data_IF_598129768925
#
_entry.id   IF_598129768925
#
_cell.length_a   1.000
_cell.length_b   1.000
_cell.length_c   1.000
_cell.angle_alpha   90.00
_cell.angle_beta   90.00
_cell.angle_gamma   90.00
#
_symmetry.space_group_name_H-M   'P 1'
#
loop_
_entity.id
_entity.type
_entity.pdbx_description
1 polymer ?
#
# COMPACT_ATOMS: atom_id res chain seq x y z
N UNK A 1 3.67 -2.27 16.83
CA UNK A 1 3.62 -2.26 14.83
C UNK A 1 4.51 -0.93 14.86
N UNK A 2 5.07 -0.82 13.79
CA UNK A 2 5.74 0.64 12.99
C UNK A 2 6.07 0.38 11.80
N UNK A 3 6.12 1.47 10.97
CA UNK A 3 7.17 0.97 9.97
C UNK A 3 8.21 2.16 9.62
N UNK A 4 9.26 1.16 9.16
CA UNK A 4 10.56 1.42 9.13
C UNK A 4 10.77 1.97 7.73
N UNK A 5 11.81 3.10 7.61
CA UNK A 5 11.88 2.92 6.10
C UNK A 5 13.08 1.29 5.50
N UNK A 6 12.61 1.10 4.31
CA UNK A 6 12.26 -0.41 3.24
C UNK A 6 14.17 0.02 2.92
N UNK A 7 14.54 -1.18 3.71
CA UNK A 7 17.05 -0.99 3.33
C UNK A 7 16.91 -2.79 2.56
N UNK A 8 18.15 -2.56 2.17
CA UNK A 8 18.34 -3.92 1.24
C UNK A 8 18.54 -4.94 1.92
N UNK A 9 18.28 -5.09 3.46
CA UNK A 9 17.93 -6.19 4.38
C UNK A 9 16.54 -6.51 4.64
N UNK A 10 16.12 -5.99 4.35
CA UNK A 10 14.42 -6.44 4.64
C UNK A 10 14.49 -6.32 3.29
N UNK A 11 14.66 -6.02 2.34
CA UNK A 11 14.42 -6.55 0.86
C UNK A 11 14.68 -7.98 0.61
N UNK A 12 16.05 -8.17 1.25
CA UNK A 12 16.09 -9.68 0.69
C UNK A 12 15.67 -10.60 1.82
N UNK A 13 15.05 -10.18 2.88
CA UNK A 13 14.24 -10.83 3.76
C UNK A 13 12.97 -11.22 3.04
N UNK A 14 12.18 -10.27 3.00
CA UNK A 14 11.08 -10.34 2.16
C UNK A 14 11.11 -11.08 0.90
N UNK A 15 12.05 -10.32 0.19
CA UNK A 15 11.63 -11.43 -1.47
C UNK A 15 12.13 -13.00 -1.26
N UNK A 16 12.37 -13.58 -0.21
CA UNK A 16 12.55 -15.27 0.50
C UNK A 16 11.13 -15.24 1.20
N UNK A 17 10.69 -14.74 1.62
CA UNK A 17 9.13 -15.26 2.05
C UNK A 17 7.98 -15.00 0.93
N UNK A 18 6.99 -15.92 1.34
CA UNK A 18 5.82 -16.41 0.55
C UNK A 18 5.16 -14.80 0.97
N UNK A 19 5.37 -13.88 0.28
CA UNK A 19 4.05 -12.91 0.49
C UNK A 19 2.67 -13.25 -0.14
N UNK A 20 1.36 -12.80 0.07
CA UNK A 20 -0.08 -12.97 -0.46
C UNK A 20 -0.18 -11.92 -0.43
N UNK A 21 -0.20 -10.96 -2.06
CA UNK A 21 -1.07 -9.73 -2.17
C UNK A 21 -0.93 -9.47 -3.88
N UNK A 22 -2.22 -9.13 -4.64
CA UNK A 22 -2.12 -8.76 -5.74
C UNK A 22 -0.95 -7.71 -6.21
N UNK A 23 -0.94 -6.96 -5.35
CA UNK A 23 -0.14 -5.71 -6.31
C UNK A 23 1.76 -6.28 -6.03
N UNK A 24 1.81 -7.24 -5.31
CA UNK A 24 3.09 -7.84 -5.64
C UNK A 24 3.57 -8.49 -6.56
N UNK A 25 2.45 -8.99 -7.51
CA UNK A 25 1.78 -9.82 -8.53
C UNK A 25 2.67 -8.73 -9.32
N UNK A 26 1.65 -7.48 -9.36
CA UNK A 26 1.98 -6.41 -10.34
C UNK A 26 2.99 -5.66 -10.63
N UNK A 27 4.29 -5.62 -9.11
CA UNK A 27 5.50 -5.06 -9.52
C UNK A 27 6.33 -6.19 -9.69
N UNK A 28 6.35 -7.42 -9.60
CA UNK A 28 7.28 -8.90 -9.76
C UNK A 28 7.88 -8.75 -8.64
N UNK A 29 9.12 -8.33 -8.34
CA UNK A 29 10.15 -7.85 -6.97
C UNK A 29 9.68 -6.46 -6.59
N UNK A 30 10.43 -6.10 -5.30
CA UNK A 30 10.52 -5.42 -4.66
C UNK A 30 11.63 -4.47 -5.33
N UNK A 31 11.09 -3.11 -5.84
CA UNK A 31 12.28 -2.31 -6.31
C UNK A 31 13.83 -2.00 -5.95
N UNK A 32 14.54 -1.91 -6.64
CA UNK A 32 16.10 -1.68 -6.09
C UNK A 32 16.27 -0.40 -5.70
N UNK A 33 17.64 -0.19 -4.71
CA UNK A 33 17.21 1.14 -4.08
C UNK A 33 17.22 2.29 -4.87
N UNK A 34 17.74 2.12 -6.77
CA UNK A 34 17.56 3.25 -6.93
C UNK A 34 16.00 3.77 -7.55
N UNK A 35 15.08 2.45 -7.68
CA UNK A 35 13.65 3.11 -8.13
C UNK A 35 13.14 2.88 -6.32
N UNK A 36 13.49 2.61 -5.56
CA UNK A 36 13.08 3.05 -4.31
C UNK A 36 13.07 4.55 -3.61
N UNK A 37 13.53 5.38 -4.11
CA UNK A 37 13.56 6.91 -4.15
C UNK A 37 12.52 7.31 -5.00
N UNK A 38 11.88 6.63 -5.44
CA UNK A 38 10.43 6.96 -6.60
C UNK A 38 9.30 6.73 -6.09
N UNK A 39 9.36 5.94 -4.70
CA UNK A 39 8.30 5.23 -4.20
C UNK A 39 8.95 5.35 -2.70
N UNK A 40 7.26 5.36 -2.37
CA UNK A 40 7.48 5.55 -0.35
C UNK A 40 7.56 4.45 0.41
N UNK A 41 8.19 3.12 0.15
CA UNK A 41 8.06 2.01 0.49
C UNK A 41 9.05 1.90 2.31
N UNK A 42 8.00 1.18 3.24
CA UNK A 42 8.44 0.47 4.67
C UNK A 42 8.60 -0.34 4.68
N UNK A 43 9.16 -1.03 5.36
CA UNK A 43 9.01 -2.43 6.29
C UNK A 43 8.08 -1.98 7.62
N UNK A 44 7.22 -2.98 7.58
CA UNK A 44 6.11 -3.65 8.63
C UNK A 44 6.84 -4.27 9.77
N UNK A 45 6.83 -3.48 10.84
CA UNK A 45 7.93 -4.17 12.16
C UNK A 45 7.44 -4.37 12.91
N UNK A 46 7.63 -5.78 13.16
CA UNK A 46 7.03 -6.28 15.27
C UNK A 46 8.47 -6.64 15.56
N UNK A 47 8.69 -5.70 16.45
CA UNK A 47 10.01 -5.51 17.60
C UNK A 47 10.82 -5.39 15.71
N UNK A 48 11.81 -6.31 15.94
CA UNK A 48 13.17 -6.17 15.05
C UNK A 48 12.61 -7.53 13.73
N UNK A 49 11.47 -8.03 13.48
CA UNK A 49 10.71 -8.97 12.87
C UNK A 49 9.91 -8.14 11.64
N UNK A 50 10.83 -8.28 10.32
CA UNK A 50 9.66 -7.71 9.56
C UNK A 50 8.56 -8.76 9.29
N UNK A 51 7.41 -8.15 9.12
CA UNK A 51 6.13 -8.95 9.02
C UNK A 51 5.60 -8.65 7.59
N UNK A 52 6.16 -8.16 6.79
CA UNK A 52 5.73 -7.20 5.04
C UNK A 52 5.98 -6.27 5.13
N UNK A 53 5.98 -5.77 4.16
CA UNK A 53 5.85 -4.26 3.62
C UNK A 53 4.58 -3.03 3.05
N UNK A 54 4.79 -1.85 3.66
CA UNK A 54 3.68 -1.29 3.17
C UNK A 54 4.07 0.18 2.66
N UNK A 55 3.19 0.74 1.57
CA UNK A 55 3.58 2.26 1.63
C UNK A 55 2.67 3.06 0.65
N UNK A 56 3.77 3.53 -0.38
CA UNK A 56 3.50 4.58 -1.44
C UNK A 56 4.08 4.15 -2.35
N UNK A 57 3.70 3.55 -4.17
CA UNK A 57 4.11 3.41 -5.52
C UNK A 57 3.57 4.89 -5.86
N UNK A 58 4.78 5.18 -6.78
CA UNK A 58 3.75 6.27 -8.27
C UNK A 58 3.37 5.46 -9.33
N UNK A 59 2.22 5.91 -9.10
CA UNK A 59 0.90 5.61 -9.95
C UNK A 59 1.11 6.18 -11.05
N UNK A 60 0.99 5.32 -12.37
CA UNK A 60 0.06 5.53 -13.53
C UNK A 60 -0.87 5.54 -13.72
N UNK A 61 -2.07 5.45 -12.75
CA UNK A 61 -3.35 4.78 -13.15
C UNK A 61 -4.29 5.79 -13.17
N UNK A 62 -4.15 6.92 -12.75
CA UNK A 62 -4.86 8.47 -13.64
C UNK A 62 -3.46 9.57 -14.03
N UNK A 63 -4.49 10.47 -14.58
CA UNK A 63 -3.63 11.41 -15.39
C UNK A 63 -2.80 12.18 -14.74
N UNK A 64 -3.47 11.95 -13.02
CA UNK A 64 -2.54 12.98 -12.20
C UNK A 64 -0.84 12.48 -11.43
N UNK A 65 -0.95 13.22 -11.04
CA UNK A 65 0.85 12.86 -10.07
C UNK A 65 -0.21 12.00 -9.12
N UNK A 66 -0.41 10.72 -9.08
CA UNK A 66 -0.98 9.57 -7.76
C UNK A 66 0.05 9.02 -7.30
N UNK A 67 -0.22 8.81 -5.81
CA UNK A 67 0.69 7.90 -5.43
C UNK A 67 -0.49 6.36 -5.09
N UNK A 68 0.17 5.49 -4.99
CA UNK A 68 -1.09 4.45 -4.88
C UNK A 68 -0.42 3.47 -3.63
N UNK A 69 -1.27 3.26 -2.64
CA UNK A 69 -0.84 2.34 -1.17
C UNK A 69 -0.79 1.29 -1.62
N UNK A 70 0.20 0.19 -1.44
CA UNK A 70 0.12 -0.99 -0.96
C UNK A 70 0.19 -1.88 -0.21
N UNK A 71 0.50 -2.92 -0.25
CA UNK A 71 0.69 -3.68 1.18
C UNK A 71 0.89 -5.21 0.77
N UNK A 72 1.73 -5.56 1.57
CA UNK A 72 1.80 -7.27 1.05
C UNK A 72 2.40 -7.78 2.20
N UNK A 73 1.59 -8.65 3.08
CA UNK A 73 2.02 -9.24 4.43
C UNK A 73 2.67 -10.58 4.57
N UNK A 74 3.38 -11.39 5.44
CA UNK A 74 3.60 -12.56 5.46
C UNK A 74 2.17 -13.29 5.57
N UNK A 75 2.00 -14.05 4.96
CA UNK A 75 0.83 -15.40 4.83
C UNK A 75 0.31 -15.23 6.35
N UNK A 76 1.50 -16.03 7.15
CA UNK A 76 1.03 -16.06 8.93
C UNK A 76 0.36 -14.80 9.46
N UNK A 77 0.35 -13.97 8.95
CA UNK A 77 -0.29 -12.88 10.31
C UNK A 77 -1.31 -11.99 9.11
N UNK A 78 -1.96 -12.68 7.86
CA UNK A 78 -2.69 -11.60 7.34
C UNK A 78 -4.01 -11.84 7.94
N UNK A 79 -4.47 -12.88 8.25
CA UNK A 79 -5.67 -13.22 9.45
C UNK A 79 -5.70 -11.97 10.48
N UNK A 80 -4.78 -11.35 11.14
CA UNK A 80 -4.77 -10.72 11.81
C UNK A 80 -5.31 -9.30 12.35
N UNK A 81 -5.50 -8.78 10.79
CA UNK A 81 -5.79 -7.54 10.93
C UNK A 81 -4.74 -6.27 10.72
N UNK A 82 -3.52 -7.06 10.54
CA UNK A 82 -2.57 -6.42 10.34
C UNK A 82 -1.83 -5.49 9.36
N UNK A 83 -2.08 -6.20 7.96
CA UNK A 83 -2.54 -4.92 6.62
C UNK A 83 -3.31 -4.35 7.09
N UNK A 84 -4.80 -3.96 7.75
CA UNK A 84 -5.41 -2.73 7.78
C UNK A 84 -4.60 -1.41 8.51
N UNK A 85 -3.95 -2.24 9.60
CA UNK A 85 -3.31 -1.19 10.67
C UNK A 85 -1.96 -0.75 9.80
N UNK A 86 -1.18 -1.42 8.93
CA UNK A 86 -0.49 -1.12 8.30
C UNK A 86 -0.53 0.11 7.28
N UNK A 87 -1.96 -0.33 6.43
CA UNK A 87 -2.01 0.30 5.31
C UNK A 87 -2.61 1.72 6.01
N UNK A 88 -3.27 1.89 7.43
CA UNK A 88 -3.78 2.98 7.81
C UNK A 88 -2.27 3.54 8.66
N UNK A 89 -1.26 3.64 8.72
CA UNK A 89 -0.03 3.57 9.18
C UNK A 89 0.43 4.27 7.83
N UNK A 90 0.46 3.57 6.55
CA UNK A 90 1.21 4.61 5.34
C UNK A 90 0.42 5.79 4.85
N UNK A 91 -1.06 5.43 5.39
CA UNK A 91 -1.97 6.69 4.93
C UNK A 91 -1.36 7.88 5.60
N UNK A 92 -1.89 7.47 7.53
CA UNK A 92 -1.35 8.57 7.80
C UNK A 92 0.03 9.42 7.76
N UNK A 93 0.92 8.20 7.38
CA UNK A 93 2.12 8.88 6.88
C UNK A 93 2.21 9.70 5.98
N UNK A 94 1.15 9.61 4.49
CA UNK A 94 0.85 10.17 3.70
C UNK A 94 0.72 11.45 3.71
N UNK A 95 -0.62 11.25 4.48
CA UNK A 95 -1.32 12.60 4.45
C UNK A 95 -0.67 13.92 5.59
N UNK A 96 0.46 13.26 6.59
CA UNK A 96 0.63 14.23 7.66
C UNK A 96 1.80 14.28 7.62
N UNK A 97 2.76 13.43 7.00
CA UNK A 97 4.72 13.54 6.59
C UNK A 97 4.47 14.48 5.53
N UNK A 98 4.27 13.18 3.96
CA UNK A 98 4.27 13.68 2.80
C UNK A 98 3.03 14.97 2.37
N UNK A 99 2.35 15.26 3.04
CA UNK A 99 1.43 16.08 2.60
C UNK A 99 0.43 16.17 1.37
N UNK A 100 0.27 14.79 0.77
CA UNK A 100 -0.22 14.67 -0.01
C UNK A 100 -1.79 14.90 0.08
N UNK A 101 -2.46 15.03 -1.30
CA UNK A 101 -3.23 15.67 -1.09
C UNK A 101 -4.84 14.51 -1.32
N UNK A 102 -4.16 13.53 -1.80
CA UNK A 102 -5.05 12.22 -1.90
C UNK A 102 -4.28 11.11 -2.01
N UNK A 103 -4.78 10.10 -1.96
CA UNK A 103 -4.33 8.58 -2.23
C UNK A 103 -5.13 8.11 -2.51
N UNK A 104 -4.56 7.05 -3.42
CA UNK A 104 -5.18 5.91 -4.52
C UNK A 104 -5.03 4.37 -4.23
N UNK A 105 -5.90 3.73 -4.41
CA UNK A 105 -5.54 2.34 -4.58
C UNK A 105 -6.27 1.04 -5.35
N UNK A 106 -5.52 0.75 -6.40
CA UNK A 106 -5.51 -0.13 -7.60
C UNK A 106 -6.20 -1.72 -7.07
N UNK A 107 -7.15 -2.03 -7.13
CA UNK A 107 -7.42 -3.24 -5.83
C UNK A 107 -8.05 -4.30 -7.30
N UNK A 108 -7.85 -5.08 -7.97
CA UNK A 108 -8.79 -6.42 -8.41
C UNK A 108 -9.97 -6.42 -7.93
N UNK A 109 -11.02 -6.60 -8.66
CA UNK A 109 -12.30 -6.77 -8.24
C UNK A 109 -12.89 -7.91 -7.04
N UNK A 110 -12.06 -9.21 -7.58
CA UNK A 110 -12.05 -10.23 -7.00
C UNK A 110 -11.30 -10.29 -5.82
N UNK A 111 -10.74 -9.38 -5.41
CA UNK A 111 -9.71 -9.14 -4.14
C UNK A 111 -10.70 -8.85 -2.76
N UNK A 112 -11.54 -9.41 -2.54
CA UNK A 112 -12.07 -9.31 -1.47
C UNK A 112 -11.91 -8.94 -0.12
N UNK A 113 -11.08 -9.32 0.40
CA UNK A 113 -9.94 -8.66 1.64
C UNK A 113 -9.23 -7.66 1.37
N UNK A 114 -8.70 -7.06 0.20
CA UNK A 114 -8.31 -5.49 0.27
C UNK A 114 -9.46 -5.01 -0.27
N UNK A 115 -10.57 -4.82 -0.98
CA UNK A 115 -11.70 -4.28 -1.22
C UNK A 115 -12.20 -4.11 0.32
N UNK A 116 -12.44 -5.05 1.03
CA UNK A 116 -12.78 -4.54 2.54
C UNK A 116 -12.32 -3.21 3.34
N UNK A 117 -10.90 -3.96 3.37
CA UNK A 117 -9.94 -2.89 3.85
C UNK A 117 -10.15 -1.41 3.30
N UNK A 118 -10.01 -1.29 1.85
CA UNK A 118 -10.20 0.35 1.54
C UNK A 118 -11.42 0.78 1.73
N UNK A 119 -12.62 0.07 2.27
CA UNK A 119 -13.36 0.21 2.65
C UNK A 119 -13.93 1.22 4.15
N UNK A 120 -13.16 0.01 5.09
CA UNK A 120 -12.61 0.18 6.37
C UNK A 120 -11.70 1.72 6.94
N UNK A 121 -11.22 2.21 5.77
CA UNK A 121 -10.23 3.22 5.91
C UNK A 121 -10.49 4.03 5.19
N UNK A 122 -12.00 4.23 4.84
CA UNK A 122 -12.97 5.54 4.19
C UNK A 122 -12.15 5.89 3.06
N UNK A 123 -11.93 4.87 2.03
CA UNK A 123 -11.66 4.97 0.61
C UNK A 123 -12.95 4.57 -0.04
N UNK A 124 -13.37 5.65 -0.99
CA UNK A 124 -14.18 5.35 -1.97
C UNK A 124 -14.04 5.32 -3.29
N UNK A 125 -14.50 4.71 -4.35
CA UNK A 125 -14.57 4.56 -5.78
C UNK A 125 -13.86 5.45 -6.37
N UNK A 126 -12.98 5.70 -7.45
CA UNK A 126 -12.87 6.52 -8.41
C UNK A 126 -13.56 6.39 -9.83
N UNK A 127 -13.28 4.92 -10.00
CA UNK A 127 -13.15 4.56 -11.47
C UNK A 127 -12.26 3.13 -11.52
N UNK A 128 -12.41 2.69 -13.04
CA UNK A 128 -11.78 1.72 -13.29
C UNK A 128 -10.72 2.03 -13.65
N UNK A 129 -9.74 1.25 -13.31
CA UNK A 129 -8.74 1.42 -13.98
C UNK A 129 -8.44 0.60 -15.58
N UNK A 130 -8.72 -0.62 -15.00
CA UNK A 130 -9.07 -1.49 -16.08
C UNK A 130 -10.13 -2.68 -15.96
N UNK A 131 -10.65 -3.37 -17.31
CA UNK A 131 -11.43 -4.65 -16.47
C UNK A 131 -11.19 -5.24 -15.13
N UNK A 132 -12.02 -5.44 -14.78
CA UNK A 132 -11.45 -6.13 -12.96
C UNK A 132 -10.76 -5.83 -12.00
N UNK A 133 -10.55 -4.14 -12.34
CA UNK A 133 -9.69 -3.70 -11.86
C UNK A 133 -9.99 -2.35 -11.33
N UNK A 134 -10.40 -2.10 -9.99
CA UNK A 134 -10.70 -0.65 -9.45
C UNK A 134 -9.72 0.20 -8.96
N UNK A 135 -10.04 1.17 -9.19
CA UNK A 135 -9.34 2.82 -8.25
C UNK A 135 -10.28 2.66 -7.23
N UNK A 136 -9.61 2.86 -6.30
CA UNK A 136 -10.21 3.87 -4.95
C UNK A 136 -9.39 4.99 -4.79
N UNK A 137 -9.99 6.01 -3.93
CA UNK A 137 -9.42 7.05 -3.72
C UNK A 137 -9.40 7.69 -2.01
N UNK A 138 -8.81 8.47 -1.40
CA UNK A 138 -9.07 8.90 0.00
C UNK A 138 -8.56 10.46 0.01
N UNK A 139 -9.12 10.99 0.01
CA UNK A 139 -8.47 12.76 0.38
C UNK A 139 -7.90 12.58 1.66
N UNK A 140 -6.67 13.94 1.55
CA UNK A 140 -6.61 14.05 3.17
C UNK A 140 -7.50 15.06 4.00
N UNK A 141 -8.39 15.82 3.57
CA UNK A 141 -9.11 16.71 3.67
C UNK A 141 -10.37 16.26 3.31
N UNK A 142 -11.40 15.06 3.97
CA UNK A 142 -12.44 14.62 3.66
C UNK A 142 -13.33 15.78 3.58
N UNK A 143 -13.42 16.85 3.68
CA UNK A 143 -14.05 17.97 4.07
C UNK A 143 -14.24 18.60 2.47
N UNK A 144 -13.18 18.60 1.72
CA UNK A 144 -13.48 19.04 0.50
C UNK A 144 -14.20 18.12 -0.20
N UNK A 145 -14.41 17.02 0.04
CA UNK A 145 -14.86 16.09 -0.88
C UNK A 145 -16.67 16.54 -1.59
N UNK A 146 -16.99 17.37 -0.67
CA UNK A 146 -18.45 17.01 -0.52
C UNK A 146 -19.10 18.30 -1.73
#
# INVERSE_FOLDING_TARGET
MELRPLNDSHTALLNTLQLQDDVWESIGTLPGPEARQAHHLFAVMEGPVPLGFAGLLKSQATNANDFELVCAMRSEVQTRGMAKKACQLALEWAFNTAKLERVIACIDDTNEAARAIAGKLGMTTLGPQRPNRTVFVKYRDERRVG
#
